data_IF_645796056783
#
_entry.id   IF_645796056783
#
_cell.length_a   1.000
_cell.length_b   1.000
_cell.length_c   1.000
_cell.angle_alpha   90.00
_cell.angle_beta   90.00
_cell.angle_gamma   90.00
#
_symmetry.space_group_name_H-M   'P 1'
#
loop_
_entity.id
_entity.type
_entity.pdbx_description
1 polymer ?
#
# COMPACT_ATOMS: atom_id res chain seq x y z
N UNK A 1 -1.62 9.10 -30.10
CA UNK A 1 -1.49 9.54 -28.97
C UNK A 1 -1.91 8.14 -28.07
N UNK A 2 -0.55 8.17 -27.27
CA UNK A 2 -0.44 6.77 -26.14
C UNK A 2 -1.64 6.69 -25.44
N UNK A 3 -2.86 5.83 -25.12
CA UNK A 3 -3.81 5.74 -24.68
C UNK A 3 -3.92 5.07 -22.88
N UNK A 4 -3.25 5.52 -21.92
CA UNK A 4 -2.83 5.26 -20.98
C UNK A 4 -4.12 5.71 -19.85
N UNK A 5 -4.57 4.48 -19.28
CA UNK A 5 -5.44 4.04 -18.22
C UNK A 5 -5.16 3.73 -16.76
N UNK A 6 -5.77 4.41 -15.60
CA UNK A 6 -5.82 3.81 -14.44
C UNK A 6 -6.97 3.48 -13.65
N UNK A 7 -7.04 3.37 -12.30
CA UNK A 7 -8.13 3.08 -11.50
C UNK A 7 -7.73 3.93 -10.31
N UNK A 8 -8.94 4.78 -9.00
CA UNK A 8 -8.66 5.48 -8.51
C UNK A 8 -7.79 5.06 -7.44
N UNK A 9 -7.52 3.87 -7.34
CA UNK A 9 -6.48 3.76 -6.15
C UNK A 9 -4.62 3.92 -6.32
N UNK A 10 -4.27 4.67 -7.91
CA UNK A 10 -3.60 4.61 -8.58
C UNK A 10 -3.30 5.86 -8.81
N UNK A 11 -4.46 6.50 -8.76
CA UNK A 11 -4.19 7.98 -9.71
C UNK A 11 -2.74 8.74 -8.97
N UNK A 12 -2.66 8.72 -7.58
CA UNK A 12 -1.96 9.14 -7.19
C UNK A 12 -0.70 9.20 -7.09
N UNK A 13 -0.29 8.24 -7.64
CA UNK A 13 1.45 7.75 -8.00
C UNK A 13 1.25 8.14 -9.77
N UNK A 14 1.14 7.76 -10.33
CA UNK A 14 0.82 9.07 -12.05
C UNK A 14 1.03 10.34 -11.47
N UNK A 15 0.16 10.77 -10.72
CA UNK A 15 0.22 12.37 -10.52
C UNK A 15 1.43 12.35 -9.91
N UNK A 16 2.23 11.75 -9.10
CA UNK A 16 3.83 12.08 -8.30
C UNK A 16 4.64 12.14 -9.06
N UNK A 17 4.43 10.79 -10.33
CA UNK A 17 5.43 10.52 -11.26
C UNK A 17 5.24 11.67 -12.42
N UNK A 18 4.25 12.65 -12.13
CA UNK A 18 4.41 13.77 -13.33
C UNK A 18 3.43 13.19 -14.69
N UNK A 19 2.87 12.03 -14.64
CA UNK A 19 2.01 11.53 -16.23
C UNK A 19 1.05 12.51 -16.13
N UNK A 20 0.50 13.10 -16.69
CA UNK A 20 -0.88 14.15 -17.04
C UNK A 20 -1.65 13.79 -18.12
N UNK A 21 -1.55 12.83 -19.02
CA UNK A 21 -2.80 12.36 -19.80
C UNK A 21 -2.68 11.06 -20.06
N UNK A 22 -4.08 10.84 -18.92
CA UNK A 22 -4.59 9.44 -18.35
C UNK A 22 -5.88 9.57 -18.18
N UNK A 23 -6.90 8.37 -18.18
CA UNK A 23 -7.76 8.41 -17.86
C UNK A 23 -8.26 7.90 -16.47
N UNK A 24 -8.77 8.29 -15.62
CA UNK A 24 -9.45 6.94 -14.36
C UNK A 24 -10.95 6.53 -14.75
N UNK A 25 -10.56 4.97 -14.42
CA UNK A 25 -11.65 4.09 -14.86
C UNK A 25 -11.75 3.17 -13.75
N UNK A 26 -13.27 2.68 -13.37
CA UNK A 26 -13.60 1.76 -12.67
C UNK A 26 -12.67 0.48 -12.89
N UNK A 27 -12.56 -0.22 -11.71
CA UNK A 27 -11.88 -1.65 -11.94
C UNK A 27 -12.45 -2.51 -12.94
N UNK A 28 -13.94 -2.41 -13.02
CA UNK A 28 -14.77 -3.40 -14.19
C UNK A 28 -14.88 -2.59 -15.38
N UNK A 29 -14.25 -1.50 -15.61
CA UNK A 29 -14.25 -0.69 -17.29
C UNK A 29 -12.34 -0.88 -17.44
N UNK A 30 -11.54 -1.94 -17.09
CA UNK A 30 -10.51 -2.06 -17.83
C UNK A 30 -10.26 -2.33 -19.09
N UNK A 31 -10.64 -1.27 -20.15
CA UNK A 31 -10.39 -1.91 -21.19
C UNK A 31 -10.44 -0.91 -22.74
N UNK A 32 -10.20 -0.70 -23.56
CA UNK A 32 -9.76 0.21 -24.58
C UNK A 32 -8.59 1.06 -24.68
N UNK A 33 -7.02 0.51 -24.06
CA UNK A 33 -6.33 1.58 -23.95
C UNK A 33 -5.23 0.70 -24.45
N UNK A 34 -4.02 1.33 -24.35
CA UNK A 34 -2.71 0.86 -25.31
C UNK A 34 -1.75 0.50 -23.83
N UNK A 35 -2.11 0.70 -22.47
CA UNK A 35 -1.84 0.49 -21.28
C UNK A 35 -2.35 0.86 -20.68
N UNK A 36 -2.31 0.09 -18.99
CA UNK A 36 -2.95 0.38 -17.76
C UNK A 36 -1.97 0.17 -16.81
N UNK A 37 -1.82 1.09 -16.01
CA UNK A 37 -1.20 1.44 -14.66
C UNK A 37 -2.20 0.89 -13.67
N UNK A 38 -1.97 -0.20 -13.32
CA UNK A 38 -2.64 -1.32 -12.12
C UNK A 38 -2.20 -1.49 -10.99
N UNK A 39 -2.46 -1.87 -9.90
CA UNK A 39 -2.07 -2.36 -8.50
C UNK A 39 -1.96 -3.97 -9.02
N UNK A 40 -0.99 -4.27 -8.47
CA UNK A 40 -0.42 -5.58 -9.33
C UNK A 40 -0.91 -7.06 -9.21
N UNK A 41 -2.18 -6.74 -7.95
CA UNK A 41 -3.01 -8.00 -7.89
C UNK A 41 -4.09 -8.01 -8.87
N UNK A 42 -4.20 -6.76 -9.93
CA UNK A 42 -5.63 -6.21 -10.73
C UNK A 42 -5.00 -7.31 -12.08
N UNK A 43 -6.47 -8.07 -12.36
CA UNK A 43 -6.37 -8.82 -13.72
C UNK A 43 -6.77 -7.50 -14.59
N UNK A 44 -5.83 -8.18 -15.80
CA UNK A 44 -6.13 -7.11 -17.07
C UNK A 44 -5.61 -8.08 -18.52
N UNK A 45 -6.81 -7.55 -19.17
CA UNK A 45 -6.44 -8.10 -20.96
C UNK A 45 -6.00 -7.27 -21.46
N UNK A 46 -5.84 -5.77 -20.74
CA UNK A 46 -5.01 -5.02 -21.52
C UNK A 46 -3.19 -4.62 -21.40
N UNK A 47 -2.42 -4.55 -22.11
CA UNK A 47 -1.02 -4.71 -21.50
C UNK A 47 -1.08 -3.95 -20.25
N UNK A 48 -0.35 -4.33 -19.13
CA UNK A 48 -0.68 -3.86 -17.87
C UNK A 48 1.12 -3.19 -17.20
N UNK A 49 1.21 -2.18 -16.61
CA UNK A 49 2.29 -1.99 -16.03
C UNK A 49 1.77 -2.16 -14.53
N UNK A 50 2.23 -3.31 -13.94
CA UNK A 50 1.65 -3.54 -12.61
C UNK A 50 2.42 -2.59 -11.28
N UNK A 51 2.19 -1.70 -10.39
CA UNK A 51 2.63 -1.40 -9.30
C UNK A 51 1.82 -2.05 -8.08
N UNK A 52 2.79 -1.59 -6.96
CA UNK A 52 2.08 -1.87 -5.64
C UNK A 52 2.50 -0.52 -4.68
N UNK A 53 1.63 -0.53 -3.49
CA UNK A 53 1.34 0.66 -2.98
C UNK A 53 0.66 0.46 -1.47
N UNK A 54 1.27 -1.07 -1.04
CA UNK A 54 1.19 -1.22 0.69
C UNK A 54 2.59 -0.40 1.16
N UNK A 55 3.00 -0.01 1.08
CA UNK A 55 4.48 0.77 1.66
C UNK A 55 4.66 1.81 1.21
N UNK A 56 5.50 2.74 2.20
CA UNK A 56 6.44 4.12 1.56
C UNK A 56 7.11 3.85 0.49
N UNK A 57 7.76 2.43 0.70
CA UNK A 57 9.09 1.95 -0.29
C UNK A 57 8.34 1.48 -1.64
N UNK A 58 7.14 0.89 -1.62
CA UNK A 58 6.51 0.08 -3.03
C UNK A 58 6.40 1.50 -3.60
N UNK A 59 5.30 3.00 -2.83
CA UNK A 59 4.99 3.59 -3.53
C UNK A 59 5.98 4.12 -4.18
N UNK A 60 7.15 4.86 -3.45
CA UNK A 60 8.49 5.62 -4.07
C UNK A 60 9.09 5.00 -5.60
N UNK A 61 9.49 3.52 -5.23
CA UNK A 61 9.47 2.09 -5.98
C UNK A 61 8.73 2.38 -7.09
N UNK A 62 7.20 2.56 -7.15
CA UNK A 62 6.81 2.86 -8.34
C UNK A 62 6.36 3.88 -8.78
N UNK A 63 6.64 5.42 -8.35
CA UNK A 63 6.80 6.43 -8.92
C UNK A 63 7.97 6.74 -9.80
N UNK A 64 9.41 6.07 -9.55
CA UNK A 64 10.61 6.31 -10.21
C UNK A 64 10.37 5.46 -10.97
N UNK A 65 9.79 4.00 -11.00
CA UNK A 65 9.27 3.55 -12.29
C UNK A 65 8.91 4.35 -13.31
N UNK A 66 7.40 4.61 -13.06
CA UNK A 66 6.84 5.37 -13.49
C UNK A 66 7.67 6.63 -14.56
N UNK A 67 8.22 7.24 -13.67
CA UNK A 67 8.87 8.73 -13.92
C UNK A 67 9.48 8.04 -15.37
N UNK A 68 10.67 6.70 -14.94
CA UNK A 68 11.50 5.97 -16.02
C UNK A 68 11.35 6.03 -17.05
N UNK A 69 10.19 5.03 -17.01
CA UNK A 69 9.62 4.37 -18.20
C UNK A 69 8.57 5.70 -19.29
N UNK A 70 8.18 6.69 -18.52
CA UNK A 70 7.20 7.50 -19.29
C UNK A 70 8.47 9.03 -19.64
N UNK A 71 9.38 9.11 -18.99
CA UNK A 71 10.31 10.17 -19.05
C UNK A 71 9.78 11.16 -18.71
N UNK A 72 8.95 11.43 -17.56
CA UNK A 72 8.54 12.35 -16.83
C UNK A 72 9.43 13.14 -16.26
N UNK A 73 9.28 14.12 -15.35
CA UNK A 73 9.36 15.02 -13.64
C UNK A 73 8.67 14.25 -12.36
N UNK A 74 9.04 14.58 -11.59
CA UNK A 74 8.48 14.04 -10.26
C UNK A 74 7.83 15.01 -9.88
N UNK A 75 6.84 15.23 -8.72
CA UNK A 75 6.58 16.13 -7.35
C UNK A 75 7.77 15.66 -6.79
N UNK A 76 8.86 16.67 -6.49
CA UNK A 76 10.06 16.62 -5.87
C UNK A 76 9.36 16.58 -4.14
N UNK A 77 8.48 17.58 -3.97
CA UNK A 77 7.72 17.74 -1.84
C UNK A 77 7.26 16.36 -1.68
N UNK A 78 6.28 15.73 -2.50
CA UNK A 78 5.43 14.65 -1.94
C UNK A 78 6.77 12.99 -2.12
N UNK A 79 8.02 13.33 -2.66
CA UNK A 79 8.96 12.50 -3.16
C UNK A 79 10.35 12.72 -1.83
N UNK A 80 10.32 14.05 -1.51
CA UNK A 80 11.24 14.05 0.07
C UNK A 80 10.45 13.70 1.11
N UNK A 81 9.01 13.85 1.00
CA UNK A 81 8.35 13.28 2.37
C UNK A 81 7.32 11.81 2.15
N UNK A 82 7.82 11.15 0.92
CA UNK A 82 7.57 9.91 1.18
C UNK A 82 8.85 9.18 1.26
N UNK A 83 10.13 9.94 1.16
CA UNK A 83 11.41 9.65 1.50
C UNK A 83 11.99 9.73 3.06
N UNK A 84 11.41 10.83 3.75
CA UNK A 84 11.49 11.24 5.68
C UNK A 84 10.37 9.83 6.09
N UNK A 85 9.44 9.35 5.20
CA UNK A 85 8.36 8.54 6.22
C UNK A 85 9.17 7.09 6.01
N UNK A 86 9.84 6.71 4.89
CA UNK A 86 10.78 5.48 4.85
C UNK A 86 11.49 5.55 5.46
N UNK A 87 12.57 6.53 6.38
CA UNK A 87 13.63 6.77 6.91
C UNK A 87 12.80 6.42 8.52
N UNK A 88 12.27 7.48 8.75
CA UNK A 88 11.34 6.97 10.57
C UNK A 88 10.70 5.81 10.39
N UNK A 89 10.43 5.49 9.63
CA UNK A 89 9.98 3.51 9.49
C UNK A 89 11.12 2.90 10.26
N UNK A 90 12.38 2.66 9.14
CA UNK A 90 12.83 2.24 9.36
C UNK A 90 14.04 2.36 11.00
N UNK A 91 13.71 3.39 11.09
CA UNK A 91 13.85 3.89 12.79
C UNK A 91 13.87 3.21 14.01
N UNK A 92 12.87 2.81 13.21
CA UNK A 92 11.72 1.52 14.25
C UNK A 92 11.94 0.27 13.85
N UNK A 93 12.33 -0.02 13.25
CA UNK A 93 12.00 -1.27 12.75
C UNK A 93 12.74 -2.39 13.85
N UNK A 94 13.92 -2.15 14.62
CA UNK A 94 14.36 -2.69 15.29
C UNK A 94 13.60 -3.41 16.71
N UNK A 95 12.96 -2.10 17.32
CA UNK A 95 12.36 -2.20 18.58
C UNK A 95 11.07 -2.97 18.02
N UNK A 96 10.58 -3.01 16.92
CA UNK A 96 9.42 -3.54 16.58
C UNK A 96 9.32 -5.20 15.88
N UNK A 97 10.65 -5.74 15.82
CA UNK A 97 11.22 -6.83 15.68
C UNK A 97 10.80 -8.25 17.07
N UNK A 98 10.29 -7.90 17.70
CA UNK A 98 10.26 -8.45 19.28
C UNK A 98 8.68 -8.91 19.34
N UNK A 99 8.12 -8.62 18.72
CA UNK A 99 6.59 -8.58 18.45
C UNK A 99 5.98 -9.09 17.66
N UNK A 100 5.50 -10.63 17.54
CA UNK A 100 4.82 -11.74 16.72
C UNK A 100 4.13 -11.59 16.68
N UNK A 101 3.79 -11.22 15.24
CA UNK A 101 2.35 -11.68 14.68
C UNK A 101 1.99 -12.69 13.34
N UNK A 102 0.77 -13.17 13.28
CA UNK A 102 0.23 -14.00 12.53
C UNK A 102 -0.69 -12.97 11.26
N UNK A 103 -0.65 -13.25 10.00
CA UNK A 103 -1.28 -11.81 8.98
C UNK A 103 -1.80 -13.00 8.20
N UNK A 104 -3.05 -12.60 8.12
CA UNK A 104 -4.19 -13.23 7.07
C UNK A 104 -3.95 -11.92 5.86
N UNK A 105 -3.74 -12.22 4.38
CA UNK A 105 -3.49 -11.36 3.02
C UNK A 105 -2.26 -10.91 2.83
N UNK A 106 -1.57 -11.27 1.47
CA UNK A 106 -0.46 -10.67 1.19
C UNK A 106 -0.08 -9.29 0.93
N UNK A 107 -1.30 -8.65 0.83
CA UNK A 107 -1.47 -6.73 1.23
C UNK A 107 -0.70 -6.64 2.67
N UNK A 108 -1.48 -7.16 3.73
CA UNK A 108 -0.92 -6.68 5.18
C UNK A 108 0.48 -7.80 5.14
N UNK A 109 0.95 -8.71 4.98
CA UNK A 109 2.16 -9.57 4.85
C UNK A 109 3.29 -8.13 4.44
N UNK A 110 3.17 -7.44 3.29
CA UNK A 110 3.93 -6.21 2.48
C UNK A 110 3.97 -5.48 3.68
N UNK A 111 3.25 -4.67 4.50
CA UNK A 111 2.75 -3.65 5.61
C UNK A 111 3.62 -4.07 6.66
N UNK A 112 3.33 -5.28 6.87
CA UNK A 112 4.02 -6.23 8.39
C UNK A 112 5.70 -6.19 8.03
N UNK A 113 5.90 -6.81 7.34
CA UNK A 113 7.41 -6.75 7.33
C UNK A 113 7.76 -5.64 6.79
N UNK A 114 7.46 -4.39 5.90
CA UNK A 114 8.10 -3.57 6.15
C UNK A 114 8.10 -2.25 6.81
N UNK A 115 7.08 -2.70 7.78
CA UNK A 115 7.34 -2.03 9.41
C UNK A 115 8.68 -2.85 10.26
N UNK A 116 8.55 -4.11 9.65
CA UNK A 116 9.72 -4.72 10.60
C UNK A 116 9.12 -5.69 11.89
N UNK A 117 7.98 -6.00 11.74
CA UNK A 117 7.54 -7.03 12.52
C UNK A 117 7.68 -8.44 12.29
N UNK A 118 7.64 -9.46 13.40
CA UNK A 118 8.15 -10.42 13.21
C UNK A 118 6.75 -11.73 12.99
N UNK A 119 6.73 -12.09 11.72
CA UNK A 119 5.40 -13.05 10.92
C UNK A 119 5.91 -14.42 11.39
N UNK A 120 5.18 -15.17 12.46
CA UNK A 120 5.27 -16.26 12.91
C UNK A 120 4.29 -17.40 13.01
N UNK A 121 4.03 -18.43 13.53
CA UNK A 121 2.79 -19.13 13.98
C UNK A 121 2.76 -19.06 15.46
N UNK A 122 3.57 -19.17 16.27
CA UNK A 122 3.85 -18.56 17.43
C UNK A 122 3.84 -17.13 17.73
N UNK A 123 2.54 -16.95 17.97
CA UNK A 123 2.22 -15.17 17.79
C UNK A 123 1.66 -14.39 19.19
N UNK A 124 1.93 -13.11 19.15
CA UNK A 124 0.67 -12.47 20.23
C UNK A 124 -0.29 -11.57 19.71
N UNK A 125 -0.57 -11.37 18.77
CA UNK A 125 -1.23 -11.13 18.08
C UNK A 125 -1.98 -11.38 16.64
N UNK A 126 -2.59 -10.86 15.94
CA UNK A 126 -3.68 -11.60 14.75
C UNK A 126 -4.00 -10.28 14.13
N UNK A 127 -3.48 -10.34 12.76
CA UNK A 127 -3.52 -8.67 11.61
C UNK A 127 -4.73 -9.47 10.71
N UNK A 128 -5.68 -8.80 10.45
CA UNK A 128 -6.87 -9.00 9.32
C UNK A 128 -7.37 -7.67 8.60
N UNK A 129 -7.46 -8.28 7.36
CA UNK A 129 -7.80 -6.78 6.60
C UNK A 129 -9.44 -6.53 7.11
N UNK A 130 -10.04 -5.63 6.79
CA UNK A 130 -11.92 -5.40 6.85
C UNK A 130 -12.31 -6.06 6.18
N UNK A 131 -12.01 -6.38 5.06
CA UNK A 131 -13.19 -7.84 3.84
C UNK A 131 -12.79 -8.99 4.61
N UNK A 132 -12.07 -9.37 5.59
CA UNK A 132 -12.02 -10.83 6.06
C UNK A 132 -13.63 -10.78 6.88
N UNK A 133 -14.88 -11.28 6.52
CA UNK A 133 -15.84 -11.67 6.74
C UNK A 133 -15.99 -13.25 7.52
N UNK A 134 -15.52 -14.00 7.09
CA UNK A 134 -15.80 -15.40 7.97
C UNK A 134 -14.44 -15.19 8.51
N UNK A 135 -13.99 -14.68 10.17
CA UNK A 135 -13.60 -15.79 10.79
C UNK A 135 -14.28 -15.42 12.23
N UNK A 136 -14.86 -17.00 12.70
CA UNK A 136 -15.06 -17.20 14.07
C UNK A 136 -13.46 -16.41 15.18
N UNK A 137 -12.97 -15.85 15.12
CA UNK A 137 -12.00 -15.07 15.52
C UNK A 137 -13.14 -14.53 16.69
N UNK A 138 -13.56 -15.20 17.59
CA UNK A 138 -14.26 -14.62 18.47
C UNK A 138 -13.77 -13.87 19.43
N UNK A 139 -14.32 -12.54 19.64
CA UNK A 139 -13.94 -11.44 20.53
C UNK A 139 -12.65 -11.22 21.26
N UNK A 140 -11.50 -11.89 20.40
CA UNK A 140 -10.12 -11.96 21.27
C UNK A 140 -9.68 -10.13 20.49
N UNK A 141 -9.05 -10.02 22.08
CA UNK A 141 -8.58 -8.67 22.23
C UNK A 141 -6.59 -8.57 21.44
N UNK A 142 -6.59 -9.45 20.93
CA UNK A 142 -4.99 -9.84 20.20
C UNK A 142 -5.17 -9.47 18.91
N UNK A 143 -6.66 -9.54 17.99
CA UNK A 143 -6.82 -9.16 16.68
C UNK A 143 -7.31 -7.38 16.35
N UNK A 144 -6.35 -7.51 15.32
CA UNK A 144 -5.81 -5.86 14.72
C UNK A 144 -6.71 -6.02 13.22
N UNK A 145 -7.57 -5.06 12.88
CA UNK A 145 -8.15 -5.29 11.80
C UNK A 145 -7.65 -3.84 11.29
N UNK A 146 -7.59 -4.75 10.12
CA UNK A 146 -6.62 -3.14 8.79
C UNK A 146 -7.53 -2.69 7.72
N UNK A 147 -8.49 -1.95 7.81
CA UNK A 147 -8.29 -1.31 6.37
C UNK A 147 -7.55 -1.09 5.22
N UNK A 148 -8.66 -2.05 4.25
CA UNK A 148 -8.17 -2.42 2.97
C UNK A 148 -8.43 -1.43 1.62
N UNK A 149 -9.56 -0.56 1.81
CA UNK A 149 -10.07 -0.07 0.75
C UNK A 149 -11.55 0.82 0.63
N UNK A 150 -11.85 0.36 2.32
CA UNK A 150 -13.12 1.26 2.19
C UNK A 150 -13.05 2.26 3.62
N UNK A 151 -13.76 3.31 3.30
CA UNK A 151 -13.48 4.34 4.58
C UNK A 151 -11.58 4.75 4.61
N UNK A 152 -10.87 4.76 3.57
CA UNK A 152 -9.47 5.35 3.77
C UNK A 152 -9.55 6.60 2.62
N UNK A 153 -8.05 7.08 3.21
CA UNK A 153 -7.70 8.26 2.35
C UNK A 153 -8.03 7.80 0.91
N UNK A 154 -8.23 9.43 0.02
CA UNK A 154 -8.16 8.82 -1.50
C UNK A 154 -6.41 9.13 -1.47
N UNK A 155 -6.00 10.32 -0.55
CA UNK A 155 -4.31 10.56 -0.81
C UNK A 155 -3.65 9.04 -0.41
N UNK A 156 -2.78 8.48 -1.29
CA UNK A 156 -1.82 7.37 -0.63
C UNK A 156 -1.22 7.24 0.07
N UNK A 157 -0.17 8.51 0.41
CA UNK A 157 1.03 8.59 1.22
C UNK A 157 -0.04 9.03 2.87
N UNK A 158 -0.90 9.57 3.03
CA UNK A 158 -1.84 9.10 4.12
C UNK A 158 -2.53 7.87 4.64
N UNK A 159 -2.93 7.02 3.53
CA UNK A 159 -3.63 5.88 3.54
C UNK A 159 -2.33 5.03 4.04
N UNK A 160 -1.03 5.15 3.68
CA UNK A 160 -0.19 3.95 4.14
C UNK A 160 0.03 4.44 5.61
N UNK A 161 -0.14 6.14 5.88
CA UNK A 161 0.29 6.89 7.61
C UNK A 161 -0.34 6.07 8.36
N UNK A 162 -1.86 6.03 7.74
CA UNK A 162 -2.82 5.73 8.68
C UNK A 162 -3.25 4.47 9.19
N UNK A 163 -2.51 3.51 8.36
CA UNK A 163 -2.40 1.34 8.79
C UNK A 163 -1.35 1.43 9.69
N UNK A 164 -0.16 2.13 9.20
CA UNK A 164 0.87 2.37 10.28
C UNK A 164 0.98 3.02 11.38
N UNK A 165 0.51 4.36 11.90
CA UNK A 165 -0.11 4.45 13.18
C UNK A 165 -0.96 3.82 13.52
N UNK A 166 -2.23 2.54 12.86
CA UNK A 166 -3.11 2.21 13.79
C UNK A 166 -2.19 0.94 14.45
N UNK A 167 -1.52 0.23 13.27
CA UNK A 167 -0.43 -1.18 14.33
C UNK A 167 0.25 -0.13 14.53
N UNK A 168 1.42 0.61 15.21
CA UNK A 168 1.61 1.02 16.19
C UNK A 168 1.18 1.52 17.29
N UNK A 169 0.01 1.93 17.09
CA UNK A 169 -0.79 1.78 18.14
C UNK A 169 -1.24 0.92 19.26
N UNK A 170 -1.70 -0.28 18.05
CA UNK A 170 -2.10 -1.82 18.93
C UNK A 170 -1.27 -2.47 19.28
N UNK A 171 -0.20 -2.51 18.31
CA UNK A 171 1.12 -3.51 19.11
C UNK A 171 2.17 -2.68 19.51
N UNK A 172 2.91 -1.79 19.47
CA UNK A 172 3.48 -1.31 20.62
C UNK A 172 3.25 -0.33 21.46
N UNK A 173 1.86 0.29 21.47
CA UNK A 173 1.81 1.06 22.60
C UNK A 173 0.92 0.29 24.00
N UNK A 174 0.97 -0.57 24.47
CA UNK A 174 0.96 -1.27 24.90
C UNK A 174 1.66 -1.37 26.51
N UNK A 175 1.73 -0.79 27.78
CA UNK A 175 1.95 -0.41 28.74
C UNK A 175 1.37 -0.65 30.26
#
# INVERSE_FOLDING_TARGET
MMKIITTPMCEDVLRISGIEDYEVVSPDNIKDADIAILLSETKSDVPKLPIKLNTYTQIYESVIMLRDRFNTTIDEDEINRILALIEENNEKKDNRGNTKVKVYSNFLKDIILDMGFTITDDYDYIIIPDYWDDIEIGERKDCVIVPSHKNVSRNIVERVKSRYDLLERKLCMKH
#
